data_IF_364837789177
#
_entry.id   IF_364837789177
#
_cell.length_a   1.000
_cell.length_b   1.000
_cell.length_c   1.000
_cell.angle_alpha   90.00
_cell.angle_beta   90.00
_cell.angle_gamma   90.00
#
_symmetry.space_group_name_H-M   'P 1'
#
loop_
_entity.id
_entity.type
_entity.pdbx_description
1 polymer ?
#
# COMPACT_ATOMS: atom_id res chain seq x y z
N UNK A 1 14.68 17.11 1.89
CA UNK A 1 13.83 17.21 0.55
C UNK A 1 12.81 17.07 0.47
N UNK A 2 12.05 17.90 0.63
CA UNK A 2 10.76 17.79 0.44
C UNK A 2 9.81 18.03 -0.77
N UNK A 3 9.35 16.76 -1.64
CA UNK A 3 8.88 16.60 -3.19
C UNK A 3 8.02 17.69 -3.36
N UNK A 4 7.16 18.40 -2.53
CA UNK A 4 6.18 19.27 -2.50
C UNK A 4 4.88 18.74 -1.33
N UNK A 5 4.55 19.82 -0.42
CA UNK A 5 3.26 19.62 0.03
C UNK A 5 1.71 18.58 -0.32
N UNK A 6 1.75 19.31 -2.10
CA UNK A 6 0.53 18.60 -3.05
C UNK A 6 0.99 16.66 -3.18
N UNK A 7 2.51 16.43 -2.96
CA UNK A 7 2.56 14.88 -3.23
C UNK A 7 2.22 14.30 -2.35
N UNK A 8 1.87 13.32 -2.42
CA UNK A 8 1.38 12.19 -1.39
C UNK A 8 0.85 10.67 -2.26
N UNK A 9 1.30 9.56 -1.34
CA UNK A 9 0.41 7.99 -1.77
C UNK A 9 -0.97 7.67 -2.16
N UNK A 10 -1.44 7.84 -2.89
CA UNK A 10 -3.14 7.54 -3.22
C UNK A 10 -3.28 6.37 -2.53
N UNK A 11 -2.50 5.62 -2.19
CA UNK A 11 -2.76 3.85 -1.38
C UNK A 11 -3.04 4.23 0.29
N UNK A 12 -2.69 5.83 0.71
CA UNK A 12 -2.63 5.85 1.95
C UNK A 12 -4.57 6.40 1.99
N UNK A 13 -5.00 6.90 1.05
CA UNK A 13 -6.52 7.40 0.88
C UNK A 13 -7.38 6.31 1.04
N UNK A 14 -6.53 5.02 0.17
CA UNK A 14 -7.55 3.71 0.13
C UNK A 14 -7.39 2.86 1.32
N UNK A 15 -6.79 3.26 2.17
CA UNK A 15 -6.06 2.14 3.24
C UNK A 15 -7.09 3.20 4.61
N UNK A 16 -7.22 4.29 4.08
CA UNK A 16 -7.67 5.05 5.66
C UNK A 16 -9.30 5.15 5.41
N UNK A 17 -9.89 4.57 4.11
CA UNK A 17 -11.23 4.40 3.64
C UNK A 17 -11.76 3.15 3.89
N UNK A 18 -10.39 1.70 3.88
CA UNK A 18 -10.69 0.83 4.45
C UNK A 18 -11.38 1.01 6.28
N UNK A 19 -10.14 1.16 6.78
CA UNK A 19 -9.98 1.95 8.58
C UNK A 19 -11.13 2.82 8.72
N UNK A 20 -11.83 3.41 7.76
CA UNK A 20 -12.98 4.38 8.57
C UNK A 20 -14.25 3.18 8.78
N UNK A 21 -14.16 2.23 8.34
CA UNK A 21 -15.07 1.67 8.57
C UNK A 21 -15.47 0.69 10.14
N UNK A 22 -16.55 1.02 10.48
CA UNK A 22 -17.12 0.67 11.94
C UNK A 22 -16.14 -0.84 12.77
N UNK A 23 -15.86 -1.56 11.58
CA UNK A 23 -15.63 -3.21 11.57
C UNK A 23 -13.97 -2.82 12.89
N UNK A 24 -13.55 -1.44 12.14
CA UNK A 24 -11.86 -1.22 12.58
C UNK A 24 -11.87 -0.09 13.84
N UNK A 25 -13.16 1.16 13.82
CA UNK A 25 -12.98 2.14 14.90
C UNK A 25 -13.81 2.04 15.97
N UNK A 26 -14.03 0.78 15.66
CA UNK A 26 -15.12 0.82 17.28
C UNK A 26 -13.96 -0.85 18.27
N UNK A 27 -13.23 -1.19 17.63
CA UNK A 27 -12.13 -2.26 17.72
C UNK A 27 -11.11 -1.86 18.20
N UNK A 28 -10.44 -0.75 17.62
CA UNK A 28 -8.93 -0.10 17.91
C UNK A 28 -8.84 1.42 17.55
N UNK A 29 -7.96 1.95 18.55
CA UNK A 29 -8.07 3.00 19.18
C UNK A 29 -6.77 3.73 18.02
N UNK A 30 -7.12 5.00 18.14
CA UNK A 30 -6.32 5.76 17.28
C UNK A 30 -4.38 5.41 16.46
N UNK A 31 -3.66 4.79 17.74
CA UNK A 31 -2.33 4.52 17.70
C UNK A 31 -2.23 2.87 16.87
N UNK A 32 -3.63 2.09 17.56
CA UNK A 32 -3.66 0.65 16.48
C UNK A 32 -4.24 1.17 15.56
N UNK A 33 -4.59 2.09 15.11
CA UNK A 33 -5.10 2.37 13.67
C UNK A 33 -4.17 2.94 12.77
N UNK A 34 -3.31 3.41 13.50
CA UNK A 34 -2.35 4.03 12.98
C UNK A 34 -1.00 2.76 12.58
N UNK A 35 -0.68 1.80 13.48
CA UNK A 35 0.11 0.81 13.29
C UNK A 35 -0.73 0.17 11.87
N UNK A 36 -1.91 -0.27 11.97
CA UNK A 36 -2.21 -1.53 10.79
C UNK A 36 -2.16 -0.47 9.50
N UNK A 37 -2.34 1.16 9.75
CA UNK A 37 -2.16 1.68 8.39
C UNK A 37 -0.70 1.40 7.98
N UNK A 38 0.02 1.78 8.59
CA UNK A 38 2.35 1.46 8.65
C UNK A 38 2.26 -0.17 8.28
N UNK A 39 1.25 -0.72 8.65
CA UNK A 39 1.82 -2.34 8.53
C UNK A 39 0.95 -2.49 7.26
N UNK A 40 -0.14 -1.78 6.82
CA UNK A 40 -0.65 -2.14 5.23
C UNK A 40 0.01 -1.76 4.27
N UNK A 41 0.74 -0.40 4.58
CA UNK A 41 0.79 0.34 3.50
C UNK A 41 2.57 -0.24 3.26
N UNK A 42 2.75 -0.71 3.97
CA UNK A 42 4.32 -1.43 4.08
C UNK A 42 4.22 -2.79 2.75
N UNK A 43 3.39 -3.37 2.71
CA UNK A 43 2.88 -4.17 1.69
C UNK A 43 2.17 -4.04 0.39
N UNK A 44 1.88 -2.69 0.27
CA UNK A 44 1.89 -2.08 -0.79
C UNK A 44 2.53 -1.34 -1.42
N UNK A 45 2.59 -1.13 -3.14
CA UNK A 45 3.25 -0.47 -4.06
C UNK A 45 2.89 0.98 -4.03
N UNK A 46 3.52 1.85 -3.56
CA UNK A 46 3.19 3.51 -3.40
C UNK A 46 2.56 4.12 -5.02
N UNK A 47 1.68 4.67 -5.10
CA UNK A 47 1.38 5.36 -5.57
C UNK A 47 1.45 6.94 -5.62
N UNK A 48 2.62 7.47 -5.63
CA UNK A 48 2.81 8.82 -5.59
C UNK A 48 2.21 9.67 -6.64
N UNK A 49 1.21 10.57 -6.09
CA UNK A 49 -0.01 11.36 -7.22
C UNK A 49 0.48 12.92 -6.54
N UNK A 50 0.18 13.96 -7.29
CA UNK A 50 -0.58 15.02 -6.98
C UNK A 50 -1.75 15.77 -6.75
N UNK A 51 -2.60 15.57 -7.74
CA UNK A 51 -3.96 15.82 -7.75
C UNK A 51 -4.68 14.53 -7.80
N UNK A 52 -5.80 13.90 -6.87
CA UNK A 52 -6.70 12.59 -7.16
C UNK A 52 -7.53 13.34 -8.01
N UNK A 53 -7.76 13.98 -8.53
CA UNK A 53 -9.07 14.32 -9.95
C UNK A 53 -8.45 14.12 -10.80
N UNK A 54 -6.94 14.56 -11.16
CA UNK A 54 -6.41 13.63 -12.28
C UNK A 54 -5.99 12.17 -12.57
N UNK A 55 -5.90 12.03 -11.24
CA UNK A 55 -4.89 10.38 -11.17
C UNK A 55 -6.53 9.39 -11.56
N UNK A 56 -7.51 10.05 -10.93
CA UNK A 56 -9.06 9.15 -11.14
C UNK A 56 -9.33 9.36 -12.71
N UNK A 57 -9.25 10.44 -13.42
CA UNK A 57 -9.73 10.64 -14.41
C UNK A 57 -9.38 9.96 -15.69
N UNK A 58 -7.52 9.64 -15.60
CA UNK A 58 -7.42 8.90 -16.21
C UNK A 58 -7.03 7.38 -16.09
N UNK A 59 -7.67 7.10 -14.51
CA UNK A 59 -7.63 5.46 -14.06
C UNK A 59 -8.88 5.13 -14.56
N UNK A 60 -8.22 3.59 -15.45
CA UNK A 60 -9.83 2.75 -15.18
C UNK A 60 -10.82 2.46 -14.44
N UNK A 61 -11.67 2.27 -14.54
CA UNK A 61 -12.43 1.68 -13.12
C UNK A 61 -12.17 0.09 -12.73
N UNK A 62 -12.00 -0.75 -13.57
CA UNK A 62 -11.06 -1.93 -12.83
C UNK A 62 -9.89 -1.80 -12.49
N UNK A 63 -9.06 -1.16 -12.84
CA UNK A 63 -7.68 -0.71 -12.01
C UNK A 63 -8.09 -0.27 -10.37
N UNK A 64 -9.18 0.98 -10.34
CA UNK A 64 -9.30 0.95 -9.41
C UNK A 64 -10.20 0.28 -8.50
N UNK A 65 -10.80 -0.67 -8.96
CA UNK A 65 -11.18 -1.88 -8.00
C UNK A 65 -10.46 -2.68 -8.05
N UNK A 66 -8.97 -2.97 -8.11
CA UNK A 66 -8.20 -3.74 -7.91
C UNK A 66 -7.15 -3.16 -7.27
N UNK A 67 -7.36 -1.61 -7.09
CA UNK A 67 -6.04 -1.16 -6.02
C UNK A 67 -7.05 -0.93 -4.65
N UNK A 68 -8.14 -0.95 -4.94
CA UNK A 68 -9.01 -0.85 -3.56
C UNK A 68 -9.18 -2.25 -3.04
N UNK A 69 -9.36 -3.66 -3.95
CA UNK A 69 -9.11 -4.88 -3.08
C UNK A 69 -7.39 -5.38 -2.39
N UNK A 70 -6.17 -4.62 -2.90
CA UNK A 70 -5.47 -4.66 -2.30
C UNK A 70 -5.07 -4.10 -1.13
N UNK A 71 -5.63 -2.92 -0.68
CA UNK A 71 -6.20 -2.22 0.28
C UNK A 71 -6.51 -2.79 1.19
N UNK A 72 -7.28 -3.54 0.83
CA UNK A 72 -8.39 -4.24 1.75
C UNK A 72 -7.64 -5.66 2.27
N UNK A 73 -7.14 -6.35 1.18
CA UNK A 73 -6.30 -7.37 1.57
C UNK A 73 -5.10 -7.11 2.56
N UNK A 74 -4.23 -5.99 2.09
CA UNK A 74 -3.43 -5.71 3.18
C UNK A 74 -3.49 -5.56 4.41
N UNK A 75 -4.85 -4.83 4.57
CA UNK A 75 -5.12 -4.59 5.81
C UNK A 75 -5.61 -5.61 6.82
N UNK A 76 -6.04 -6.95 5.97
CA UNK A 76 -6.85 -8.07 6.77
C UNK A 76 -5.72 -8.74 6.83
N UNK A 77 -4.16 -8.75 6.42
CA UNK A 77 -3.34 -9.45 6.50
C UNK A 77 -2.44 -8.44 7.63
N UNK A 78 -2.96 -7.24 7.69
CA UNK A 78 -1.88 -6.49 9.22
C UNK A 78 -2.35 -6.43 10.46
N UNK A 79 -3.83 -7.30 10.19
CA UNK A 79 -5.03 -7.32 11.83
C UNK A 79 -4.00 -8.55 12.45
N UNK A 80 -3.90 -9.79 11.03
CA UNK A 80 -3.34 -10.88 11.96
C UNK A 80 -2.63 -10.91 12.60
N UNK A 81 -0.97 -9.90 11.89
CA UNK A 81 -0.15 -9.50 12.99
C UNK A 81 -0.39 -8.89 14.31
N UNK A 82 -1.26 -7.83 14.46
CA UNK A 82 -1.65 -7.09 15.43
C UNK A 82 -2.39 -8.54 16.53
N UNK A 83 -3.38 -8.91 15.98
CA UNK A 83 -3.99 -9.75 17.40
C UNK A 83 -3.16 -11.11 17.53
N UNK A 84 -2.74 -11.65 16.58
CA UNK A 84 -1.74 -13.08 17.00
C UNK A 84 -0.39 -12.53 17.88
N UNK A 85 -0.51 -11.68 18.17
CA UNK A 85 0.96 -10.51 18.19
C UNK A 85 2.01 -11.83 18.64
N UNK A 86 2.55 -12.46 17.30
CA UNK A 86 4.02 -13.18 17.65
C UNK A 86 5.04 -12.37 18.16
N UNK A 87 4.99 -11.38 19.24
CA UNK A 87 5.98 -10.47 19.36
C UNK A 87 5.98 -10.99 20.76
N UNK A 88 5.10 -11.19 21.31
CA UNK A 88 5.04 -11.57 23.08
C UNK A 88 5.21 -13.01 23.04
N UNK A 89 5.55 -13.65 22.11
CA UNK A 89 5.94 -15.13 21.80
C UNK A 89 7.71 -15.44 21.42
N UNK A 90 8.13 -14.24 21.19
CA UNK A 90 9.83 -14.03 20.66
C UNK A 90 10.81 -14.08 21.82
N UNK A 91 11.36 -15.27 22.31
CA UNK A 91 12.44 -15.08 23.23
C UNK A 91 13.42 -15.47 22.04
N UNK A 92 14.08 -14.63 21.52
CA UNK A 92 15.58 -14.31 20.55
C UNK A 92 15.24 -14.76 19.70
N UNK A 93 15.89 -13.77 18.60
CA UNK A 93 16.09 -14.26 17.16
C UNK A 93 15.26 -13.32 16.31
N UNK A 94 15.13 -12.48 15.71
CA UNK A 94 14.02 -12.17 14.45
C UNK A 94 14.71 -12.91 13.05
N UNK A 95 13.56 -13.39 12.63
CA UNK A 95 14.23 -13.91 11.30
C UNK A 95 14.34 -12.35 10.40
N UNK A 96 14.55 -12.28 9.73
CA UNK A 96 14.38 -10.72 8.67
C UNK A 96 13.54 -11.00 7.55
N UNK A 97 12.22 -11.26 7.92
CA UNK A 97 11.07 -11.98 6.40
C UNK A 97 11.51 -10.90 5.60
N UNK A 98 12.15 -11.09 4.76
CA UNK A 98 11.73 -10.27 2.80
C UNK A 98 10.44 -10.61 2.82
N UNK A 99 9.35 -9.47 3.10
CA UNK A 99 8.37 -9.67 2.56
C UNK A 99 8.58 -9.62 1.30
N UNK A 100 8.59 -10.51 -0.01
CA UNK A 100 8.48 -10.01 -1.53
C UNK A 100 7.38 -9.62 -1.83
N UNK A 101 7.28 -8.25 -2.16
CA UNK A 101 6.18 -7.83 -2.49
C UNK A 101 5.79 -8.68 -3.46
N UNK A 102 4.26 -9.50 -3.16
CA UNK A 102 3.94 -9.81 -4.50
C UNK A 102 3.47 -8.98 -5.39
N UNK A 103 4.82 -8.00 -5.93
CA UNK A 103 4.27 -7.48 -7.33
C UNK A 103 3.94 -8.48 -8.12
N UNK A 104 2.81 -8.72 -9.02
CA UNK A 104 2.64 -9.58 -10.29
C UNK A 104 3.19 -9.26 -11.29
N UNK A 105 4.62 -9.55 -11.20
CA UNK A 105 5.17 -9.37 -12.50
C UNK A 105 4.69 -9.47 -13.40
N UNK A 106 3.64 -10.55 -13.96
CA UNK A 106 3.14 -10.44 -15.18
C UNK A 106 1.93 -9.38 -15.77
N UNK A 107 1.23 -8.85 -14.68
CA UNK A 107 0.47 -7.22 -14.64
C UNK A 107 1.05 -6.85 -15.71
N UNK A 108 0.81 -6.64 -17.05
CA UNK A 108 1.22 -5.82 -17.93
C UNK A 108 1.52 -4.17 -17.91
N UNK A 109 2.54 -3.91 -17.97
CA UNK A 109 3.22 -2.58 -17.74
C UNK A 109 1.99 -1.41 -18.63
N UNK A 110 0.76 -0.44 -17.63
CA UNK A 110 0.11 -0.04 -18.04
C UNK A 110 1.24 1.64 -18.80
N UNK A 111 0.73 2.15 -19.65
CA UNK A 111 2.07 3.34 -20.61
C UNK A 111 2.06 3.94 -19.44
N UNK A 112 2.13 4.31 -18.62
CA UNK A 112 2.48 5.08 -17.23
C UNK A 112 4.12 4.97 -16.99
N UNK A 113 4.18 3.29 -17.12
CA UNK A 113 5.44 2.46 -16.85
C UNK A 113 6.94 2.24 -17.93
N UNK A 114 6.36 2.61 -19.26
CA UNK A 114 7.41 2.54 -19.81
C UNK A 114 8.69 3.74 -19.25
N UNK A 115 9.97 2.86 -19.27
CA UNK A 115 10.79 3.84 -18.98
C UNK A 115 11.09 5.36 -19.88
N UNK A 116 11.46 5.91 -19.20
CA UNK A 116 11.15 7.15 -20.39
C UNK A 116 12.30 7.47 -21.02
N UNK A 117 13.90 6.26 -20.46
CA UNK A 117 15.21 6.62 -20.92
C UNK A 117 14.70 4.85 -21.97
N UNK A 118 14.84 5.05 -23.51
CA UNK A 118 15.46 3.55 -23.82
C UNK A 118 16.33 3.12 -23.11
N UNK A 119 16.84 1.79 -23.39
CA UNK A 119 18.28 1.53 -22.77
C UNK A 119 19.26 1.45 -24.23
N UNK A 120 19.69 3.12 -24.50
CA UNK A 120 20.17 3.09 -25.70
C UNK A 120 21.91 2.96 -25.06
N UNK A 121 21.55 1.74 -24.39
CA UNK A 121 23.41 1.47 -23.95
C UNK A 121 23.54 0.31 -25.77
N UNK A 122 24.34 0.17 -26.12
CA UNK A 122 25.64 1.12 -26.73
C UNK A 122 26.72 -0.57 -26.55
N UNK A 123 27.42 -0.32 -27.85
CA UNK A 123 28.32 -0.98 -28.72
C UNK A 123 27.65 -2.82 -28.24
#
# INVERSE_FOLDING_TARGET
MQISVDVHNYMETLVGQVLADSEYTDRFDHEQLADLACLALGQLRPVYIRYDIDFLSALSEERLVVLKRYSEDAVKASLSMIVEDRRSKRKDEVPVVFSKPKFDDDIELEWFEKPLASNENGT
#
